data_IF_631533628076
#
_entry.id   IF_631533628076
#
_cell.length_a   1.000
_cell.length_b   1.000
_cell.length_c   1.000
_cell.angle_alpha   90.00
_cell.angle_beta   90.00
_cell.angle_gamma   90.00
#
_symmetry.space_group_name_H-M   'P 1'
#
loop_
_entity.id
_entity.type
_entity.pdbx_description
1 polymer ?
#
# COMPACT_ATOMS: atom_id res chain seq x y z
N UNK A 1 18.19 -30.89 -22.32
CA UNK A 1 17.09 -31.01 -23.02
C UNK A 1 16.01 -29.71 -21.89
N UNK A 2 16.61 -28.28 -22.17
CA UNK A 2 16.08 -27.31 -21.16
C UNK A 2 14.79 -26.88 -21.77
N UNK A 3 13.75 -27.44 -20.89
CA UNK A 3 12.50 -26.50 -21.28
C UNK A 3 11.75 -25.58 -21.24
N UNK A 4 11.78 -24.67 -22.30
CA UNK A 4 11.58 -23.32 -22.17
C UNK A 4 9.80 -23.31 -20.96
N UNK A 5 10.22 -22.76 -20.24
CA UNK A 5 9.16 -22.36 -19.22
C UNK A 5 8.57 -21.48 -19.27
N UNK A 6 7.46 -21.53 -20.24
CA UNK A 6 6.61 -20.90 -20.76
C UNK A 6 5.36 -19.88 -19.60
N UNK A 7 4.77 -19.04 -19.87
CA UNK A 7 4.35 -18.38 -18.91
C UNK A 7 3.07 -19.22 -18.79
N UNK A 8 2.20 -19.59 -17.25
CA UNK A 8 0.70 -20.22 -17.24
C UNK A 8 0.24 -19.39 -17.63
N UNK A 9 -1.28 -20.20 -17.63
CA UNK A 9 -2.05 -19.24 -18.73
C UNK A 9 -2.91 -18.72 -17.10
N UNK A 10 -2.74 -19.15 -15.92
CA UNK A 10 -3.71 -18.15 -14.79
C UNK A 10 -2.35 -16.97 -14.18
N UNK A 11 -1.06 -17.43 -14.67
CA UNK A 11 -0.55 -15.97 -14.44
C UNK A 11 -0.51 -14.67 -15.33
N UNK A 12 -0.83 -15.41 -16.64
CA UNK A 12 -1.38 -14.26 -17.44
C UNK A 12 -2.71 -14.03 -17.44
N UNK A 13 -3.39 -14.32 -16.92
CA UNK A 13 -4.55 -13.71 -16.56
C UNK A 13 -4.63 -12.99 -15.26
N UNK A 14 -3.69 -13.24 -14.33
CA UNK A 14 -3.86 -12.15 -13.57
C UNK A 14 -3.36 -11.20 -13.59
N UNK A 15 -2.36 -11.41 -14.39
CA UNK A 15 -1.23 -10.16 -14.87
C UNK A 15 -2.27 -9.00 -15.58
N UNK A 16 -2.71 -9.49 -16.54
CA UNK A 16 -3.65 -8.62 -17.15
C UNK A 16 -4.93 -7.79 -16.87
N UNK A 17 -5.59 -8.56 -15.52
CA UNK A 17 -6.61 -8.48 -14.43
C UNK A 17 -5.86 -7.19 -13.30
N UNK A 18 -4.80 -7.36 -13.00
CA UNK A 18 -3.99 -6.22 -12.44
C UNK A 18 -3.52 -5.40 -13.26
N UNK A 19 -3.21 -5.44 -14.14
CA UNK A 19 -3.11 -4.28 -15.31
C UNK A 19 -4.25 -3.07 -15.49
N UNK A 20 -5.31 -3.99 -16.07
CA UNK A 20 -6.91 -3.47 -16.33
C UNK A 20 -6.94 -2.78 -14.92
N UNK A 21 -7.06 -3.23 -13.77
CA UNK A 21 -7.45 -2.92 -12.75
C UNK A 21 -6.78 -1.18 -12.31
N UNK A 22 -5.12 -1.66 -12.33
CA UNK A 22 -4.49 0.00 -12.61
C UNK A 22 -5.01 0.61 -13.26
N UNK A 23 -5.05 0.46 -14.72
CA UNK A 23 -5.25 1.71 -15.23
C UNK A 23 -7.15 2.36 -15.38
N UNK A 24 -8.02 1.04 -14.48
CA UNK A 24 -9.47 1.49 -14.02
C UNK A 24 -9.18 2.34 -12.94
N UNK A 25 -8.27 2.10 -11.59
CA UNK A 25 -8.09 2.94 -10.75
C UNK A 25 -7.86 3.91 -11.28
N UNK A 26 -6.55 4.34 -11.74
CA UNK A 26 -6.02 5.81 -12.39
C UNK A 26 -7.23 6.62 -12.93
N UNK A 27 -7.90 5.89 -13.97
CA UNK A 27 -8.86 6.71 -14.74
C UNK A 27 -9.67 7.00 -13.65
N UNK A 28 -10.78 6.14 -12.64
CA UNK A 28 -11.87 6.42 -11.41
C UNK A 28 -11.04 7.98 -10.89
N UNK A 29 -9.80 7.51 -10.26
CA UNK A 29 -9.16 8.72 -9.37
C UNK A 29 -9.12 10.30 -10.42
N UNK A 30 -9.26 10.39 -11.33
CA UNK A 30 -8.64 11.13 -12.17
C UNK A 30 -10.19 11.74 -12.35
N UNK A 31 -11.34 11.38 -12.32
CA UNK A 31 -12.66 11.67 -12.45
C UNK A 31 -12.98 12.27 -11.72
N UNK A 32 -12.96 12.07 -10.37
CA UNK A 32 -13.00 12.39 -9.20
C UNK A 32 -11.84 12.95 -8.53
N UNK A 33 -10.88 13.54 -9.28
CA UNK A 33 -9.79 15.16 -9.35
C UNK A 33 -9.15 14.43 -8.34
N UNK A 34 -9.05 12.79 -8.07
CA UNK A 34 -8.14 12.80 -6.68
C UNK A 34 -6.76 13.67 -7.19
N UNK A 35 -6.07 13.96 -5.85
CA UNK A 35 -4.56 14.27 -6.87
C UNK A 35 -3.41 13.70 -6.54
N UNK A 36 -3.93 12.40 -5.66
CA UNK A 36 -2.77 11.43 -5.47
C UNK A 36 -3.42 10.08 -5.07
N UNK A 37 -3.80 9.52 -6.01
CA UNK A 37 -3.83 7.93 -6.23
C UNK A 37 -2.83 7.03 -6.09
N UNK A 38 -1.69 7.30 -5.56
CA UNK A 38 -0.88 6.30 -5.26
C UNK A 38 -1.11 5.33 -4.01
N UNK A 39 -1.84 5.87 -3.19
CA UNK A 39 -2.14 5.44 -1.74
C UNK A 39 -2.89 4.09 -2.13
N UNK A 40 -4.48 3.99 -3.15
CA UNK A 40 -4.52 3.38 -3.91
C UNK A 40 -4.20 2.13 -4.67
N UNK A 41 -2.95 2.83 -5.53
CA UNK A 41 -2.42 2.19 -5.83
C UNK A 41 -1.53 0.84 -4.99
N UNK A 42 -0.44 1.30 -3.92
CA UNK A 42 0.41 0.40 -3.35
C UNK A 42 -0.74 -0.76 -2.91
N UNK A 43 -1.85 -0.30 -2.35
CA UNK A 43 -3.25 -1.13 -1.64
C UNK A 43 -2.94 -2.47 -2.65
N UNK A 44 -3.26 -1.95 -3.79
CA UNK A 44 -3.31 -2.98 -4.52
C UNK A 44 -1.87 -4.02 -5.33
N UNK A 45 -1.22 -3.03 -5.59
CA UNK A 45 -0.05 -3.83 -5.60
C UNK A 45 0.36 -4.97 -4.49
N UNK A 46 0.43 -4.04 -3.03
CA UNK A 46 0.58 -5.27 -1.80
C UNK A 46 -0.26 -6.08 -1.73
N UNK A 47 -1.61 -6.05 -1.93
CA UNK A 47 -2.55 -7.58 -2.20
C UNK A 47 -2.06 -8.95 -3.43
N UNK A 48 -1.65 -8.00 -4.55
CA UNK A 48 -1.12 -9.13 -5.35
C UNK A 48 0.11 -9.64 -5.17
N UNK A 49 1.11 -8.69 -4.72
CA UNK A 49 2.22 -9.03 -4.10
C UNK A 49 2.73 -10.05 -2.81
N UNK A 50 1.49 -10.25 -2.05
CA UNK A 50 1.17 -11.11 -1.11
C UNK A 50 0.38 -12.77 -1.25
N UNK A 51 0.16 -12.47 -2.54
CA UNK A 51 -0.18 -13.81 -3.33
C UNK A 51 -1.50 -13.54 -3.78
N UNK A 52 -2.31 -12.47 -3.29
CA UNK A 52 -3.76 -11.70 -3.67
C UNK A 52 -4.41 -12.89 -2.55
N UNK A 53 -4.29 -12.97 -1.45
CA UNK A 53 -4.16 -13.77 -0.12
C UNK A 53 -5.35 -12.25 0.69
N UNK A 54 -6.70 -12.94 0.45
CA UNK A 54 -7.57 -11.93 1.27
C UNK A 54 -6.69 -11.61 3.27
N UNK A 55 -6.33 -12.70 3.83
CA UNK A 55 -6.28 -12.38 5.10
C UNK A 55 -5.15 -10.86 5.23
N UNK A 56 -4.12 -10.84 4.17
CA UNK A 56 -3.33 -9.92 4.15
C UNK A 56 -4.00 -8.38 4.42
N UNK A 57 -5.19 -8.64 3.54
CA UNK A 57 -5.94 -7.52 3.74
C UNK A 57 -5.83 -6.62 4.80
N UNK A 58 -6.20 -7.15 6.13
CA UNK A 58 -6.29 -6.02 7.20
C UNK A 58 -4.64 -5.75 7.70
N UNK A 59 -3.65 -6.34 7.75
CA UNK A 59 -1.99 -5.81 7.82
C UNK A 59 -1.74 -4.82 6.44
N UNK A 60 -2.30 -5.08 5.55
CA UNK A 60 -1.80 -3.85 4.38
C UNK A 60 -2.76 -2.93 4.64
N UNK A 61 -4.22 -2.72 5.21
CA UNK A 61 -4.85 -1.05 5.34
C UNK A 61 -4.51 -0.53 6.39
N UNK A 62 -4.38 -1.69 7.53
CA UNK A 62 -3.92 -0.86 8.98
C UNK A 62 -2.54 -0.61 8.35
N UNK A 63 -1.64 -1.20 7.86
CA UNK A 63 -0.08 -0.54 7.11
C UNK A 63 -0.02 0.48 6.72
N UNK A 64 -1.28 0.62 5.82
CA UNK A 64 -1.10 2.22 5.03
C UNK A 64 -2.12 2.85 6.17
N UNK A 65 -2.74 2.77 6.84
CA UNK A 65 -2.97 4.37 7.74
C UNK A 65 -2.12 4.27 8.94
N UNK A 66 -1.63 3.56 9.31
CA UNK A 66 -0.09 3.75 10.11
C UNK A 66 0.76 4.40 9.45
N UNK A 67 1.03 4.07 8.24
CA UNK A 67 2.64 4.77 7.99
C UNK A 67 2.32 6.42 7.22
N UNK A 68 0.87 6.04 6.48
CA UNK A 68 0.73 7.68 6.64
C UNK A 68 0.31 8.75 7.86
N UNK A 69 -0.10 8.13 9.01
CA UNK A 69 -0.45 8.92 10.25
C UNK A 69 1.43 9.21 10.75
N UNK A 70 1.95 7.96 10.39
CA UNK A 70 3.76 8.23 11.12
C UNK A 70 4.54 9.65 10.27
N UNK A 71 4.02 9.72 8.87
CA UNK A 71 4.62 10.27 7.74
C UNK A 71 4.07 11.50 7.95
N UNK A 72 2.54 12.00 8.37
CA UNK A 72 2.50 12.86 8.75
C UNK A 72 2.28 13.65 10.30
N UNK A 73 2.85 12.90 11.13
CA UNK A 73 3.37 13.15 12.62
C UNK A 73 4.83 13.18 12.44
N UNK A 74 5.87 12.83 11.58
CA UNK A 74 7.13 13.32 11.44
C UNK A 74 7.87 15.13 11.71
N UNK A 75 6.83 15.52 10.25
CA UNK A 75 7.19 17.27 11.07
C UNK A 75 6.84 17.83 11.88
N UNK A 76 6.14 17.34 12.54
CA UNK A 76 5.30 18.19 13.91
C UNK A 76 6.24 17.17 15.17
N UNK A 77 6.81 16.32 14.96
CA UNK A 77 7.85 15.80 16.28
C UNK A 77 9.18 16.50 15.51
N UNK A 78 9.65 16.62 14.62
CA UNK A 78 10.55 17.28 14.51
C UNK A 78 10.73 18.76 14.91
N UNK A 79 9.44 19.16 14.19
CA UNK A 79 9.42 20.70 14.73
C UNK A 79 9.39 21.09 16.50
N UNK A 80 8.83 19.94 17.47
CA UNK A 80 8.75 19.98 18.79
C UNK A 80 10.41 19.72 19.24
N UNK A 81 11.51 18.74 18.39
CA UNK A 81 12.92 18.73 19.01
C UNK A 81 13.83 19.67 18.47
N UNK A 82 13.31 20.55 17.39
CA UNK A 82 14.14 21.54 16.88
C UNK A 82 15.05 22.68 18.02
N UNK A 83 13.61 22.94 18.58
CA UNK A 83 14.45 23.69 19.83
C UNK A 83 15.59 23.40 20.46
N UNK A 84 15.70 21.81 21.01
CA UNK A 84 16.91 21.64 21.77
C UNK A 84 17.72 21.49 20.83
N UNK A 85 18.10 20.61 19.71
CA UNK A 85 18.55 19.98 19.21
C UNK A 85 19.71 20.05 17.64
N UNK A 86 18.40 21.10 17.67
CA UNK A 86 19.00 21.66 15.75
C UNK A 86 18.09 21.01 14.87
N UNK A 87 17.81 21.36 13.65
CA UNK A 87 17.02 20.47 12.58
C UNK A 87 17.36 19.01 12.23
N UNK A 88 18.87 19.08 11.64
CA UNK A 88 19.45 17.65 11.62
C UNK A 88 19.48 16.79 12.56
N UNK A 89 19.84 16.88 13.51
CA UNK A 89 19.50 15.83 14.57
C UNK A 89 18.45 15.24 14.47
N UNK A 90 16.82 16.16 14.98
CA UNK A 90 16.26 15.96 15.53
C UNK A 90 15.35 15.01 14.35
N UNK A 91 15.47 15.73 13.07
CA UNK A 91 15.25 14.80 11.75
C UNK A 91 15.62 12.96 12.15
N UNK A 92 16.62 12.97 12.23
CA UNK A 92 17.32 11.52 12.16
C UNK A 92 17.11 11.05 13.42
N UNK A 93 16.64 11.56 14.41
CA UNK A 93 16.44 10.82 15.96
C UNK A 93 14.20 10.85 15.47
N UNK A 94 13.71 11.55 14.97
CA UNK A 94 12.19 11.02 14.79
C UNK A 94 12.40 9.74 13.84
N UNK A 95 13.56 9.82 12.84
CA UNK A 95 13.34 9.22 11.56
C UNK A 95 14.29 7.72 12.52
N UNK A 96 14.66 7.62 13.40
CA UNK A 96 15.36 6.58 14.14
C UNK A 96 14.08 5.95 14.51
N UNK A 97 13.54 6.39 15.92
CA UNK A 97 12.23 6.41 16.46
C UNK A 97 11.32 5.49 16.04
N UNK A 98 10.41 6.06 14.87
CA UNK A 98 9.41 5.62 13.86
C UNK A 98 10.08 4.50 13.04
N UNK A 99 11.33 3.99 13.06
CA UNK A 99 11.83 2.92 11.63
C UNK A 99 12.19 1.96 13.11
N UNK A 100 12.88 2.10 14.70
CA UNK A 100 12.84 1.35 15.78
C UNK A 100 11.55 0.58 15.70
N UNK A 101 10.37 1.38 15.97
CA UNK A 101 8.87 1.23 16.45
C UNK A 101 8.61 -0.03 15.69
N UNK A 102 8.59 0.45 14.18
CA UNK A 102 7.94 -0.52 13.07
C UNK A 102 8.62 -1.85 13.28
N UNK A 103 9.96 -1.82 13.18
CA UNK A 103 11.01 -3.20 13.14
C UNK A 103 10.86 -3.97 14.61
N UNK A 104 10.77 -3.25 15.98
CA UNK A 104 10.70 -4.15 16.77
C UNK A 104 9.46 -4.19 17.35
N UNK A 105 8.56 -3.52 17.23
CA UNK A 105 6.92 -3.86 17.44
C UNK A 105 6.38 -4.37 16.33
N UNK A 106 7.29 -5.33 14.99
CA UNK A 106 6.31 -6.31 14.12
C UNK A 106 6.16 -7.45 14.47
N UNK A 107 6.76 -7.98 15.83
CA UNK A 107 6.76 -9.33 16.29
C UNK A 107 5.16 -8.99 17.07
N UNK A 108 4.97 -7.79 17.48
CA UNK A 108 4.26 -8.10 19.17
C UNK A 108 2.90 -7.11 18.83
N UNK A 109 3.06 -6.52 17.69
CA UNK A 109 1.85 -5.90 17.01
C UNK A 109 1.47 -5.33 15.40
N UNK A 110 2.44 -6.12 14.45
CA UNK A 110 2.17 -6.77 13.56
C UNK A 110 1.44 -6.34 12.20
N UNK A 111 -0.18 -6.06 13.12
CA UNK A 111 -1.29 -5.24 12.54
C UNK A 111 -0.79 -4.02 11.85
N UNK A 112 -0.24 -3.44 12.61
CA UNK A 112 -0.03 -2.10 13.17
C UNK A 112 1.56 -1.51 12.99
N UNK A 113 2.82 -2.20 12.94
CA UNK A 113 3.98 -1.96 12.88
C UNK A 113 4.08 -3.32 11.73
N UNK A 114 4.77 -2.90 10.25
CA UNK A 114 4.86 -4.42 9.31
C UNK A 114 5.41 -3.39 7.93
N UNK A 115 5.86 -4.11 7.31
CA UNK A 115 6.87 -4.01 6.12
C UNK A 115 5.51 -2.96 5.56
N UNK A 116 4.08 -3.20 5.27
CA UNK A 116 3.24 -1.69 4.33
C UNK A 116 3.08 -0.59 5.41
N UNK A 117 3.34 -0.64 6.43
CA UNK A 117 3.36 0.82 7.41
C UNK A 117 4.68 1.56 6.69
N UNK A 118 5.79 1.05 6.89
CA UNK A 118 7.27 1.20 6.56
C UNK A 118 7.45 1.82 5.25
N UNK A 119 6.60 0.96 3.95
CA UNK A 119 6.84 1.30 2.80
C UNK A 119 5.70 2.71 2.46
N UNK A 120 4.41 2.95 3.15
CA UNK A 120 3.56 3.73 2.86
C UNK A 120 4.46 5.10 3.56
N UNK A 121 5.20 4.94 5.05
CA UNK A 121 5.37 5.82 5.66
C UNK A 121 7.16 6.63 4.69
N UNK A 122 7.81 5.94 4.06
CA UNK A 122 8.76 6.04 3.39
C UNK A 122 7.82 6.65 1.77
N UNK A 123 7.48 6.00 1.30
CA UNK A 123 6.40 7.16 0.20
C UNK A 123 6.16 8.52 0.36
N UNK A 124 5.35 8.17 1.55
CA UNK A 124 4.78 9.71 1.65
C UNK A 124 5.72 10.38 2.57
N UNK A 125 7.00 9.99 2.71
CA UNK A 125 7.24 11.09 3.46
C UNK A 125 8.67 11.72 2.01
N UNK A 126 8.50 11.22 1.02
CA UNK A 126 8.86 12.23 0.02
C UNK A 126 8.15 12.79 -0.73
N UNK A 127 7.30 13.15 -0.22
CA UNK A 127 6.24 13.97 -0.77
C UNK A 127 6.65 15.41 0.10
N UNK A 128 7.18 16.70 -0.74
CA UNK A 128 7.23 18.20 0.00
C UNK A 128 5.70 18.03 1.12
N UNK A 129 4.86 17.99 0.75
CA UNK A 129 3.82 18.39 1.52
C UNK A 129 2.71 17.20 1.27
N UNK A 130 2.53 16.68 2.81
CA UNK A 130 1.80 15.57 2.92
C UNK A 130 0.15 16.31 3.31
N UNK A 131 -1.01 15.36 2.58
CA UNK A 131 -2.55 15.35 2.57
C UNK A 131 -2.64 14.07 3.00
N UNK A 132 -2.41 13.74 4.65
CA UNK A 132 -2.79 12.82 5.13
C UNK A 132 -3.83 11.97 5.20
N UNK A 133 -4.81 12.90 6.00
CA UNK A 133 -6.11 12.28 5.61
C UNK A 133 -6.46 12.12 4.31
N UNK A 134 -6.90 12.62 3.19
CA UNK A 134 -6.53 12.49 1.33
C UNK A 134 -6.17 11.22 1.68
N UNK A 135 -4.72 11.05 2.20
CA UNK A 135 -3.82 9.97 1.60
C UNK A 135 -4.47 8.53 1.97
N UNK A 136 -5.03 8.71 3.65
CA UNK A 136 -5.93 7.41 4.20
C UNK A 136 -7.20 7.55 3.55
N UNK A 137 -7.87 8.38 2.99
CA UNK A 137 -9.44 8.35 2.87
C UNK A 137 -8.91 7.24 0.96
N UNK A 138 -7.91 7.46 0.60
CA UNK A 138 -8.09 7.21 -1.07
C UNK A 138 -7.08 5.68 -0.62
N UNK A 139 -6.18 5.80 0.17
CA UNK A 139 -5.57 4.06 0.62
C UNK A 139 -6.69 3.21 0.60
N UNK A 140 -7.64 3.51 1.90
CA UNK A 140 -8.64 2.32 2.73
C UNK A 140 -10.08 2.66 1.39
N UNK A 141 -10.39 3.54 0.60
CA UNK A 141 -11.83 3.43 0.11
C UNK A 141 -11.08 3.41 -1.59
N UNK A 142 -10.47 3.59 -2.21
CA UNK A 142 -9.70 3.72 -3.51
C UNK A 142 -9.30 1.87 -3.44
N UNK A 143 -8.30 1.45 -2.39
CA UNK A 143 -7.88 0.62 -2.35
C UNK A 143 -9.02 -0.94 -1.85
N UNK A 144 -10.03 -0.44 -1.17
CA UNK A 144 -11.21 -1.25 -0.81
C UNK A 144 -12.03 -1.57 -2.08
N UNK A 145 -12.13 -0.51 -3.35
CA UNK A 145 -12.86 -0.88 -4.53
C UNK A 145 -11.73 -1.46 -5.37
N UNK A 146 -10.50 -0.85 -5.34
CA UNK A 146 -9.48 -2.36 -6.54
C UNK A 146 -9.12 -3.31 -6.25
N UNK A 147 -8.94 -3.43 -4.56
CA UNK A 147 -8.82 -4.83 -4.39
C UNK A 147 -10.04 -5.98 -4.18
N UNK A 148 -11.08 -5.44 -3.68
CA UNK A 148 -12.35 -5.95 -3.54
C UNK A 148 -12.89 -6.08 -5.54
N UNK A 149 -12.79 -5.36 -6.55
CA UNK A 149 -13.29 -5.30 -7.74
C UNK A 149 -12.00 -6.47 -8.48
N UNK A 150 -10.79 -6.57 -7.85
CA UNK A 150 -10.03 -7.21 -9.04
C UNK A 150 -10.23 -8.85 -7.76
N UNK A 151 -10.29 -9.38 -6.90
CA UNK A 151 -10.90 -10.52 -6.65
C UNK A 151 -12.54 -10.55 -6.89
N UNK A 152 -13.29 -9.86 -7.11
CA UNK A 152 -14.21 -10.15 -7.98
C UNK A 152 -14.56 -10.41 -9.05
N UNK A 153 -13.55 -9.87 -9.99
CA UNK A 153 -13.19 -10.46 -11.51
C UNK A 153 -12.34 -11.48 -11.73
N UNK A 154 -11.58 -12.07 -10.88
CA UNK A 154 -10.36 -13.24 -11.00
C UNK A 154 -11.47 -14.00 -10.53
N UNK A 155 -12.64 -14.01 -9.51
CA UNK A 155 -13.63 -15.07 -9.03
C UNK A 155 -14.45 -15.65 -9.99
N UNK A 156 -15.25 -14.60 -10.90
CA UNK A 156 -15.93 -14.41 -11.92
C UNK A 156 -14.95 -15.21 -12.76
N UNK A 157 -13.95 -15.15 -13.36
CA UNK A 157 -13.10 -15.66 -14.13
C UNK A 157 -12.65 -17.02 -14.15
N UNK A 158 -12.47 -17.28 -13.33
CA UNK A 158 -11.94 -18.76 -12.89
C UNK A 158 -13.27 -19.64 -12.74
N UNK A 159 -13.83 -18.92 -12.03
CA UNK A 159 -15.20 -19.82 -12.20
C UNK A 159 -16.10 -20.46 -13.81
N UNK A 160 -15.38 -20.14 -14.43
CA UNK A 160 -16.30 -19.78 -15.86
C UNK A 160 -15.52 -21.04 -16.43
N UNK A 161 -13.65 -21.05 -16.24
CA UNK A 161 -13.15 -22.34 -16.81
C UNK A 161 -13.24 -23.63 -15.86
N UNK A 162 -13.83 -23.70 -14.54
CA UNK A 162 -14.00 -24.78 -14.32
C UNK A 162 -15.80 -25.62 -14.30
N UNK A 163 -16.73 -24.63 -15.84
CA UNK A 163 -17.35 -25.58 -16.44
C UNK A 163 -17.30 -25.67 -17.54
N UNK A 164 -16.31 -25.47 -18.16
CA UNK A 164 -15.72 -25.98 -19.61
C UNK A 164 -14.58 -27.19 -19.80
N UNK A 165 -14.46 -28.04 -18.59
CA UNK A 165 -13.76 -29.16 -18.28
C UNK A 165 -14.92 -30.32 -18.27
#
# INVERSE_FOLDING_TARGET
MNEKQGFKKETLIAAVVIAAMVVVTLVVLGIFKVKSGWPAFLTLLFFFESGAKTENLKNIFCGAVVGLLLAGGLPLAVKALVPSLGLEPAILLVVFIIIFLIVALGDVAHMFFNNYAFVYFTVASIFPKQSTLEWIVVAVLGGMLFTGGSLGLLKLLIRHEGHES
#
